data_IF_245184965290
#
_entry.id   IF_245184965290
#
_cell.length_a   1.000
_cell.length_b   1.000
_cell.length_c   1.000
_cell.angle_alpha   90.00
_cell.angle_beta   90.00
_cell.angle_gamma   90.00
#
_symmetry.space_group_name_H-M   'P 1'
#
loop_
_entity.id
_entity.type
_entity.pdbx_description
1 polymer ?
#
# COMPACT_ATOMS: atom_id res chain seq x y z
N UNK A 1 -0.26 -12.40 15.17
CA UNK A 1 1.04 -11.57 14.37
C UNK A 1 2.61 -12.08 15.48
N UNK A 2 3.83 -12.70 15.24
CA UNK A 2 4.11 -12.72 16.32
C UNK A 2 5.85 -11.78 16.33
N UNK A 3 6.01 -10.80 17.27
CA UNK A 3 7.20 -9.69 16.75
C UNK A 3 8.03 -10.14 17.86
N UNK A 4 9.11 -9.92 17.54
CA UNK A 4 10.59 -10.01 18.06
C UNK A 4 11.25 -8.78 18.43
N UNK A 5 11.63 -8.25 19.75
CA UNK A 5 12.47 -7.18 20.15
C UNK A 5 13.86 -7.50 21.19
N UNK A 6 14.76 -7.01 20.40
CA UNK A 6 15.37 -7.50 21.33
C UNK A 6 16.09 -5.79 22.39
N UNK A 7 15.83 -6.11 23.60
CA UNK A 7 15.57 -5.14 24.64
C UNK A 7 17.12 -5.33 25.22
N UNK A 8 17.70 -4.25 25.62
CA UNK A 8 18.48 -4.02 26.76
C UNK A 8 18.17 -5.14 28.63
N UNK A 9 19.44 -5.75 28.87
CA UNK A 9 18.83 -6.67 30.08
C UNK A 9 18.51 -5.58 31.30
N UNK A 10 19.09 -4.59 31.38
CA UNK A 10 18.18 -3.58 32.63
C UNK A 10 16.97 -3.24 32.45
N UNK A 11 16.35 -3.06 31.26
CA UNK A 11 14.99 -3.05 31.35
C UNK A 11 13.93 -4.40 31.38
N UNK A 12 14.63 -5.35 31.74
CA UNK A 12 13.70 -6.35 31.75
C UNK A 12 12.73 -6.56 32.61
N UNK A 13 13.16 -5.73 34.05
CA UNK A 13 12.34 -6.04 34.75
C UNK A 13 11.04 -5.28 34.60
N UNK A 14 11.21 -3.85 34.15
CA UNK A 14 10.32 -3.16 33.66
C UNK A 14 9.73 -3.90 32.87
N UNK A 15 9.69 -4.35 31.35
CA UNK A 15 8.94 -4.89 30.77
C UNK A 15 8.42 -5.94 31.13
N UNK A 16 8.68 -6.58 31.88
CA UNK A 16 8.24 -7.64 32.62
C UNK A 16 6.86 -7.44 33.66
N UNK A 17 7.18 -5.69 34.24
CA UNK A 17 5.88 -5.22 34.79
C UNK A 17 4.93 -4.75 34.05
N UNK A 18 5.11 -4.54 32.63
CA UNK A 18 4.23 -3.77 31.72
C UNK A 18 3.70 -5.01 31.18
N UNK A 19 4.33 -6.10 30.80
CA UNK A 19 3.66 -7.34 30.29
C UNK A 19 2.70 -8.11 31.18
N UNK A 20 3.16 -8.11 32.83
CA UNK A 20 2.53 -8.76 33.87
C UNK A 20 1.20 -7.38 33.54
N UNK A 21 1.18 -5.80 33.79
CA UNK A 21 -0.41 -4.96 34.31
C UNK A 21 -1.01 -5.63 32.49
N UNK A 22 -0.47 -5.62 31.55
CA UNK A 22 -1.30 -5.79 30.36
C UNK A 22 -1.50 -7.18 30.21
N UNK A 23 -1.30 -8.70 30.66
CA UNK A 23 -1.42 -9.86 30.18
C UNK A 23 -2.74 -9.99 31.36
N UNK A 24 -2.68 -9.32 32.48
CA UNK A 24 -3.80 -9.31 33.20
C UNK A 24 -4.69 -8.88 32.30
N UNK A 25 -4.75 -7.60 32.27
CA UNK A 25 -5.66 -6.46 31.51
C UNK A 25 -6.57 -7.34 30.09
N UNK A 26 -5.49 -7.64 29.22
CA UNK A 26 -5.54 -9.06 27.95
C UNK A 26 -6.88 -10.18 28.88
N UNK A 27 -6.61 -11.04 29.41
CA UNK A 27 -6.81 -12.53 30.51
C UNK A 27 -8.53 -11.84 30.71
N UNK A 28 -8.39 -10.19 31.37
CA UNK A 28 -9.98 -9.69 31.31
C UNK A 28 -11.09 -9.70 30.85
N UNK A 29 -10.23 -9.77 29.47
CA UNK A 29 -11.27 -9.81 27.91
C UNK A 29 -11.35 -11.02 27.40
N UNK A 30 -10.64 -12.31 27.63
CA UNK A 30 -10.84 -13.54 27.18
C UNK A 30 -9.65 -13.99 26.18
N UNK A 31 -8.46 -12.85 25.92
CA UNK A 31 -7.50 -13.03 25.31
C UNK A 31 -6.03 -12.71 25.83
N UNK A 32 -5.28 -13.95 26.50
CA UNK A 32 -4.22 -13.87 26.99
C UNK A 32 -3.55 -13.40 26.09
N UNK A 33 -2.33 -12.64 26.61
CA UNK A 33 -1.43 -12.36 25.66
C UNK A 33 -0.25 -13.22 26.39
N UNK A 34 0.06 -13.81 25.09
CA UNK A 34 1.61 -14.33 25.46
C UNK A 34 3.22 -13.64 25.05
N UNK A 35 3.85 -13.96 25.67
CA UNK A 35 5.06 -14.13 25.43
C UNK A 35 6.32 -14.61 25.65
N UNK A 36 7.29 -14.28 25.62
CA UNK A 36 8.53 -15.52 25.92
C UNK A 36 9.57 -14.42 25.94
N UNK A 37 10.39 -14.44 26.73
CA UNK A 37 11.60 -13.84 27.19
C UNK A 37 13.10 -14.65 27.14
N UNK A 38 13.87 -14.34 26.16
CA UNK A 38 15.08 -14.91 25.74
C UNK A 38 15.83 -14.57 26.90
N UNK A 39 16.64 -15.86 26.87
CA UNK A 39 18.13 -15.46 27.62
C UNK A 39 18.70 -14.27 27.54
N UNK A 40 19.94 -13.99 28.47
CA UNK A 40 20.83 -12.45 27.84
C UNK A 40 21.27 -12.90 27.17
N UNK A 41 22.22 -12.10 26.75
CA UNK A 41 23.45 -12.15 25.47
C UNK A 41 23.99 -10.96 25.33
N UNK A 42 25.34 -10.72 24.51
CA UNK A 42 26.08 -9.44 24.38
C UNK A 42 25.89 -8.99 23.10
N UNK A 43 25.16 -7.97 23.08
CA UNK A 43 25.33 -7.35 21.54
C UNK A 43 25.66 -6.08 21.58
N UNK A 44 26.38 -5.85 20.49
CA UNK A 44 26.66 -4.26 20.08
C UNK A 44 25.67 -3.41 19.44
N UNK A 45 25.81 -2.29 20.02
CA UNK A 45 24.86 -1.22 20.21
C UNK A 45 25.44 0.04 19.35
N UNK A 46 24.65 0.32 18.73
CA UNK A 46 24.57 2.15 18.34
C UNK A 46 24.05 2.99 19.09
N UNK A 47 25.46 3.77 19.29
CA UNK A 47 25.06 5.23 20.68
C UNK A 47 24.59 6.30 19.57
N UNK A 48 23.48 7.06 19.96
CA UNK A 48 23.02 8.50 19.18
C UNK A 48 22.78 10.00 20.24
N UNK A 49 23.31 11.06 19.68
CA UNK A 49 22.93 11.98 20.36
C UNK A 49 21.74 12.59 19.63
N UNK A 50 21.02 13.19 20.00
CA UNK A 50 19.89 13.86 19.25
C UNK A 50 20.61 15.19 19.21
N UNK A 51 20.75 15.61 18.21
CA UNK A 51 20.49 17.06 17.54
C UNK A 51 18.91 18.14 17.40
N UNK A 52 19.19 19.51 17.09
CA UNK A 52 18.19 19.84 16.51
C UNK A 52 18.67 20.72 15.56
N UNK A 53 18.13 20.40 14.03
CA UNK A 53 18.83 21.52 12.84
C UNK A 53 17.75 23.04 13.12
N UNK A 54 18.19 23.71 13.16
CA UNK A 54 17.21 25.22 13.86
C UNK A 54 17.01 25.90 12.26
N UNK A 55 17.68 25.37 10.93
CA UNK A 55 17.62 25.64 10.03
C UNK A 55 15.98 25.15 9.36
N UNK A 56 15.77 24.23 9.65
CA UNK A 56 14.90 23.17 8.76
C UNK A 56 13.85 22.96 9.86
N UNK A 57 13.98 23.29 11.25
CA UNK A 57 12.85 23.00 12.64
C UNK A 57 12.60 21.46 12.53
N UNK A 58 13.87 20.48 12.50
CA UNK A 58 13.71 19.34 12.46
C UNK A 58 14.99 18.76 13.57
N UNK A 59 14.36 17.88 14.41
CA UNK A 59 15.74 16.56 15.43
C UNK A 59 16.33 15.89 14.13
N UNK A 60 17.09 15.55 14.60
CA UNK A 60 18.22 14.53 13.74
C UNK A 60 19.20 13.83 14.90
N UNK A 61 19.55 12.75 14.61
CA UNK A 61 20.11 11.96 15.02
C UNK A 61 21.47 11.46 14.59
N UNK A 62 22.49 11.60 15.08
CA UNK A 62 23.93 11.64 14.88
C UNK A 62 24.23 10.33 15.92
N UNK A 63 25.26 9.42 15.03
CA UNK A 63 25.87 8.29 15.40
C UNK A 63 26.99 8.39 16.49
N UNK A 64 27.27 8.77 17.60
CA UNK A 64 28.49 9.18 18.41
C UNK A 64 29.52 7.92 19.09
N UNK A 65 28.81 6.56 18.87
CA UNK A 65 29.80 5.47 18.61
C UNK A 65 28.98 4.24 18.91
N UNK A 66 29.60 2.83 19.38
CA UNK A 66 28.97 1.90 19.62
C UNK A 66 29.32 1.28 21.10
N UNK A 67 28.21 0.90 21.68
CA UNK A 67 28.65 -0.36 23.10
C UNK A 67 28.23 -1.23 23.13
N UNK A 68 28.80 -2.32 23.50
CA UNK A 68 28.42 -3.34 23.92
C UNK A 68 27.27 -3.29 24.93
N UNK A 69 26.57 -3.90 24.74
CA UNK A 69 25.35 -4.27 26.33
C UNK A 69 24.85 -5.47 26.12
N UNK A 70 24.25 -6.29 27.42
CA UNK A 70 23.35 -7.23 27.82
C UNK A 70 22.31 -7.28 27.29
N UNK A 71 21.97 -7.44 26.03
CA UNK A 71 20.07 -7.80 25.89
C UNK A 71 19.52 -9.05 25.92
N UNK A 72 18.33 -9.15 25.96
CA UNK A 72 16.95 -10.58 25.31
C UNK A 72 16.19 -10.38 24.76
N UNK A 73 16.18 -11.42 24.05
CA UNK A 73 14.76 -11.20 22.90
C UNK A 73 13.27 -11.15 23.61
N UNK A 74 12.67 -10.22 23.18
CA UNK A 74 11.29 -10.16 23.63
C UNK A 74 10.33 -10.81 22.88
N UNK A 75 9.38 -11.95 22.58
CA UNK A 75 8.34 -12.05 21.94
C UNK A 75 7.27 -12.06 21.89
N UNK A 76 6.36 -11.23 21.12
CA UNK A 76 5.17 -11.30 21.49
C UNK A 76 4.38 -11.83 20.73
N UNK A 77 3.05 -12.54 21.02
CA UNK A 77 2.08 -13.15 20.57
C UNK A 77 0.74 -13.11 20.86
N UNK A 78 0.22 -12.02 20.26
CA UNK A 78 -1.32 -10.91 20.74
C UNK A 78 -2.34 -10.78 19.60
N UNK A 79 -3.35 -10.72 20.20
CA UNK A 79 -4.61 -9.76 19.27
C UNK A 79 -5.13 -8.49 19.92
N UNK A 80 -5.48 -8.07 18.99
CA UNK A 80 -6.41 -6.13 19.42
C UNK A 80 -7.36 -7.17 19.75
N UNK A 81 -8.38 -6.45 20.97
CA UNK A 81 -9.62 -7.31 21.53
C UNK A 81 -10.43 -6.09 21.43
N UNK A 82 -11.55 -5.78 21.01
CA UNK A 82 -12.74 -4.85 21.19
C UNK A 82 -13.61 -6.18 22.65
N UNK A 83 -14.51 -5.13 23.46
CA UNK A 83 -15.42 -5.73 24.03
C UNK A 83 -16.73 -6.03 22.98
N UNK A 84 -17.48 -7.18 23.62
CA UNK A 84 -18.35 -7.67 22.95
C UNK A 84 -19.18 -6.22 21.57
N UNK A 85 -19.08 -7.29 20.42
CA UNK A 85 -20.20 -6.49 19.47
C UNK A 85 -19.18 -5.67 18.79
N UNK A 86 -18.14 -4.91 18.89
CA UNK A 86 -16.99 -3.62 18.33
C UNK A 86 -15.89 -4.04 17.94
N UNK A 87 -15.76 -3.74 16.84
CA UNK A 87 -14.17 -4.39 16.24
C UNK A 87 -12.87 -2.91 16.07
N UNK A 88 -12.11 -2.79 16.12
CA UNK A 88 -11.30 -1.90 15.56
C UNK A 88 -11.05 -1.93 14.10
N UNK A 89 -11.23 -0.83 13.07
CA UNK A 89 -11.14 -1.31 11.32
C UNK A 89 -9.59 -0.19 11.63
N UNK A 90 -9.81 0.84 12.23
CA UNK A 90 -8.49 2.07 11.93
C UNK A 90 -8.15 2.66 12.89
N UNK A 91 -6.88 3.51 13.07
CA UNK A 91 -6.31 4.60 13.77
C UNK A 91 -6.07 5.43 12.97
N UNK A 92 -6.46 6.44 13.03
CA UNK A 92 -6.32 7.72 11.74
C UNK A 92 -5.73 9.53 12.25
N UNK A 93 -4.53 9.31 12.12
CA UNK A 93 -3.46 10.46 12.46
C UNK A 93 -3.33 11.64 11.60
N UNK A 94 -4.14 13.03 12.46
CA UNK A 94 -4.73 13.69 11.78
C UNK A 94 -3.31 14.81 11.57
N UNK A 95 -2.72 15.09 10.51
CA UNK A 95 -1.82 16.03 9.84
C UNK A 95 -1.85 17.52 9.26
N UNK A 96 -1.47 18.06 9.26
CA UNK A 96 -1.88 19.33 8.07
C UNK A 96 -1.86 19.24 6.80
N UNK A 97 -1.52 18.09 6.52
CA UNK A 97 -1.75 17.71 4.77
C UNK A 97 -2.36 16.68 4.82
N UNK A 98 -3.12 16.10 5.94
CA UNK A 98 -4.23 15.29 5.44
C UNK A 98 -4.18 14.01 7.07
N UNK A 99 -5.11 13.42 6.53
CA UNK A 99 -4.93 11.80 7.41
C UNK A 99 -4.56 11.03 7.05
N UNK A 100 -3.12 10.66 8.09
CA UNK A 100 -2.63 8.93 7.49
C UNK A 100 -3.36 8.01 8.31
N UNK A 101 -4.10 7.22 7.68
CA UNK A 101 -4.48 6.07 8.04
C UNK A 101 -3.85 4.63 8.51
N UNK A 102 -3.92 4.18 9.21
CA UNK A 102 -3.27 3.08 10.27
C UNK A 102 -4.23 1.91 9.92
N UNK A 103 -4.62 0.96 8.93
CA UNK A 103 -5.11 -0.37 8.62
C UNK A 103 -5.30 -1.34 10.01
N UNK A 104 -5.75 -1.86 11.04
CA UNK A 104 -5.31 -3.29 11.37
C UNK A 104 -5.61 -4.23 10.67
N UNK A 105 -4.53 -5.31 10.69
CA UNK A 105 -4.69 -6.93 9.97
C UNK A 105 -5.74 -6.75 9.50
N UNK A 106 -5.36 -7.13 8.04
CA UNK A 106 -6.62 -7.69 6.91
C UNK A 106 -7.66 -6.55 6.68
N UNK A 107 -7.59 -5.47 7.21
CA UNK A 107 -8.69 -4.15 6.66
C UNK A 107 -8.27 -3.60 5.29
N UNK A 108 -8.76 -3.42 4.27
CA UNK A 108 -8.30 -2.50 3.72
C UNK A 108 -8.89 -1.26 3.79
N UNK A 109 -8.04 0.30 3.55
CA UNK A 109 -8.31 1.34 4.41
C UNK A 109 -9.27 2.05 2.67
N UNK A 110 -10.33 2.80 3.56
CA UNK A 110 -11.31 3.12 2.60
C UNK A 110 -11.11 5.05 2.81
N UNK A 111 -11.10 5.11 1.55
CA UNK A 111 -11.35 6.54 0.84
C UNK A 111 -11.67 7.78 1.98
N UNK A 112 -12.98 7.11 2.75
CA UNK A 112 -13.56 7.87 3.51
C UNK A 112 -12.97 8.51 4.62
N UNK A 113 -12.06 7.38 5.21
CA UNK A 113 -11.38 7.85 6.09
C UNK A 113 -10.12 8.90 6.31
N UNK A 114 -9.36 9.10 4.95
CA UNK A 114 -8.88 9.96 4.52
C UNK A 114 -9.27 11.45 5.07
N UNK A 115 -10.90 11.77 4.76
CA UNK A 115 -11.44 13.20 4.86
C UNK A 115 -12.23 13.03 6.30
N UNK A 116 -11.72 12.26 7.03
CA UNK A 116 -12.41 12.38 8.65
C UNK A 116 -11.58 13.87 9.56
N UNK A 117 -12.76 14.79 9.65
CA UNK A 117 -12.27 15.52 10.61
C UNK A 117 -12.06 14.81 11.87
N UNK A 118 -11.02 15.56 12.68
CA UNK A 118 -10.55 15.05 14.20
C UNK A 118 -11.98 15.45 15.47
N UNK A 119 -13.11 14.69 14.52
CA UNK A 119 -14.29 14.61 15.60
C UNK A 119 -14.87 13.26 16.04
N UNK A 120 -15.30 13.50 17.63
CA UNK A 120 -15.62 12.21 18.25
C UNK A 120 -17.27 12.46 17.62
N UNK A 121 -17.25 11.38 17.11
CA UNK A 121 -19.24 11.13 17.07
C UNK A 121 -19.89 10.34 18.53
N UNK A 122 -19.52 9.92 19.08
CA UNK A 122 -19.71 9.47 20.28
C UNK A 122 -19.90 10.61 21.22
N UNK A 123 -18.51 11.90 21.83
CA UNK A 123 -19.35 13.40 22.68
C UNK A 123 -19.47 14.28 21.59
N UNK A 124 -19.51 14.24 20.62
CA UNK A 124 -19.50 15.53 19.53
C UNK A 124 -18.25 16.17 19.51
N UNK A 125 -17.26 16.17 20.50
CA UNK A 125 -16.41 17.25 20.71
C UNK A 125 -15.21 16.86 19.68
N UNK A 126 -14.71 18.22 19.04
CA UNK A 126 -13.45 18.39 18.60
C UNK A 126 -12.10 18.90 19.62
N UNK A 127 -12.03 18.23 20.30
CA UNK A 127 -11.01 18.86 21.58
C UNK A 127 -9.40 18.34 20.87
N UNK A 128 -9.11 18.95 19.80
CA UNK A 128 -7.90 19.14 19.12
C UNK A 128 -7.40 17.82 19.04
N UNK A 129 -7.88 16.51 18.82
CA UNK A 129 -7.25 15.04 18.49
C UNK A 129 -6.60 15.40 17.43
N UNK A 130 -5.49 15.02 17.75
CA UNK A 130 -4.38 14.30 16.72
C UNK A 130 -4.27 12.85 16.46
N UNK A 131 -4.95 12.36 17.12
CA UNK A 131 -5.42 10.89 16.74
C UNK A 131 -6.96 10.43 17.21
N UNK A 132 -8.16 10.16 16.24
CA UNK A 132 -8.82 9.43 16.48
C UNK A 132 -8.96 8.02 15.91
N UNK A 133 -10.04 6.98 15.88
CA UNK A 133 -9.92 5.63 16.13
C UNK A 133 -11.27 5.52 15.10
N UNK A 134 -11.24 4.32 14.25
CA UNK A 134 -12.52 3.81 13.52
C UNK A 134 -12.96 2.81 14.39
N UNK A 135 -14.29 2.45 14.83
CA UNK A 135 -14.83 1.23 15.42
C UNK A 135 -15.77 0.33 14.61
N UNK A 136 -16.10 -0.67 14.46
CA UNK A 136 -16.99 -1.15 13.50
C UNK A 136 -17.79 -1.87 14.44
N UNK A 137 -19.28 -1.74 14.54
CA UNK A 137 -20.27 -3.11 15.10
C UNK A 137 -20.34 -4.24 14.54
N UNK A 138 -21.10 -5.37 14.58
CA UNK A 138 -21.69 -6.53 14.42
C UNK A 138 -22.32 -6.40 13.58
N UNK A 139 -22.71 -5.40 13.04
CA UNK A 139 -23.48 -4.95 11.83
C UNK A 139 -22.88 -4.55 10.62
N UNK A 140 -21.35 -3.97 10.76
CA UNK A 140 -20.72 -3.56 9.78
C UNK A 140 -20.78 -2.31 10.02
N UNK A 141 -21.35 -0.89 10.83
CA UNK A 141 -21.46 0.30 11.35
C UNK A 141 -20.21 0.53 11.71
N UNK A 142 -19.87 1.76 10.82
CA UNK A 142 -18.56 2.27 11.39
C UNK A 142 -19.04 3.67 12.34
N UNK A 143 -17.92 4.30 13.26
CA UNK A 143 -17.56 5.56 13.94
C UNK A 143 -16.61 5.75 14.03
N UNK A 144 -16.47 6.95 14.27
CA UNK A 144 -14.78 7.80 14.92
C UNK A 144 -15.33 8.27 15.79
N UNK A 145 -14.20 7.39 16.77
CA UNK A 145 -14.25 7.57 18.10
C UNK A 145 -12.73 8.61 18.50
N UNK A 146 -12.64 9.28 19.54
CA UNK A 146 -11.78 10.06 20.43
C UNK A 146 -10.98 9.19 21.35
N UNK A 147 -9.68 9.44 21.34
CA UNK A 147 -8.90 8.40 22.19
C UNK A 147 -9.68 8.22 23.61
N UNK A 148 -10.44 8.86 24.25
CA UNK A 148 -10.70 8.90 25.59
C UNK A 148 -12.17 8.09 25.22
N UNK A 149 -13.06 8.29 24.65
CA UNK A 149 -14.50 7.47 24.06
C UNK A 149 -14.19 6.49 23.35
N UNK A 150 -13.26 5.82 22.89
CA UNK A 150 -12.93 4.47 22.09
C UNK A 150 -12.91 3.10 23.37
N UNK A 151 -12.89 3.81 25.01
CA UNK A 151 -12.69 2.75 26.14
C UNK A 151 -14.16 2.83 26.06
N UNK A 152 -15.49 3.80 26.14
CA UNK A 152 -16.66 3.17 26.32
C UNK A 152 -17.58 2.19 25.38
N UNK A 153 -16.62 2.57 23.61
CA UNK A 153 -17.03 1.72 22.66
C UNK A 153 -16.24 0.06 23.16
N UNK A 154 -14.90 -0.03 23.02
CA UNK A 154 -14.23 -1.15 22.99
C UNK A 154 -14.00 -1.83 24.53
N UNK A 155 -14.59 -1.18 25.18
CA UNK A 155 -14.35 -1.72 26.96
C UNK A 155 -12.55 -1.49 26.80
N UNK A 156 -12.05 -0.82 25.82
CA UNK A 156 -10.59 -0.48 26.20
C UNK A 156 -10.21 1.00 26.08
N UNK A 157 -9.55 0.98 27.22
CA UNK A 157 -8.59 1.96 27.50
C UNK A 157 -7.49 2.57 26.31
N UNK A 158 -8.39 3.78 25.66
CA UNK A 158 -7.12 4.28 24.52
C UNK A 158 -5.73 4.12 24.61
N UNK A 159 -5.16 4.62 26.12
CA UNK A 159 -4.35 3.61 26.28
C UNK A 159 -3.63 2.35 26.10
N UNK A 160 -4.97 1.57 25.41
CA UNK A 160 -4.79 -0.08 25.58
C UNK A 160 -4.73 -0.03 24.02
N UNK A 161 -5.36 0.61 23.16
CA UNK A 161 -5.47 0.21 21.49
C UNK A 161 -4.60 0.98 21.01
N UNK A 162 -4.02 1.86 21.34
CA UNK A 162 -3.17 2.25 21.57
C UNK A 162 -1.62 1.63 21.79
N UNK A 163 -1.85 0.40 22.46
CA UNK A 163 -1.32 -0.67 23.43
C UNK A 163 0.05 -1.49 22.76
N UNK A 164 -1.02 -1.99 21.70
CA UNK A 164 0.02 -2.88 20.68
C UNK A 164 1.05 -1.86 20.04
N UNK A 165 0.25 -1.00 19.33
CA UNK A 165 0.82 0.18 18.62
C UNK A 165 1.68 0.75 19.75
N UNK A 166 1.58 1.27 20.85
CA UNK A 166 2.27 1.37 21.88
C UNK A 166 3.46 0.48 22.62
N UNK A 167 2.94 -0.68 22.52
CA UNK A 167 4.18 -1.67 23.17
C UNK A 167 5.12 -2.03 21.87
N UNK A 168 4.48 -2.05 20.35
CA UNK A 168 5.13 -1.74 19.54
C UNK A 168 6.27 -0.61 19.53
N UNK A 169 5.56 1.16 19.69
CA UNK A 169 6.24 1.82 20.32
C UNK A 169 7.10 2.14 20.55
N UNK A 170 6.74 1.60 22.34
CA UNK A 170 7.52 1.33 23.71
C UNK A 170 8.81 0.31 23.29
N UNK A 171 8.35 -0.56 22.65
CA UNK A 171 9.24 -1.95 22.50
C UNK A 171 10.21 -1.50 21.37
N UNK A 172 10.11 -1.16 20.38
CA UNK A 172 10.63 -0.08 19.24
C UNK A 172 11.63 0.86 19.78
N UNK A 173 11.19 1.78 21.24
CA UNK A 173 11.57 2.74 21.47
C UNK A 173 13.06 2.23 22.94
N UNK A 174 12.24 0.97 23.03
CA UNK A 174 13.43 -0.04 24.02
C UNK A 174 14.18 -0.80 23.29
N UNK A 175 14.05 -1.11 21.99
CA UNK A 175 14.82 -1.71 21.66
C UNK A 175 16.48 -1.39 21.47
N UNK A 176 17.02 -2.04 21.51
CA UNK A 176 19.34 -2.33 21.50
C UNK A 176 19.42 -0.64 20.51
N UNK A 177 19.11 -1.45 19.09
CA UNK A 177 19.51 -0.21 18.08
C UNK A 177 18.64 0.61 18.58
N UNK A 178 17.64 1.14 18.63
CA UNK A 178 16.88 2.63 19.51
C UNK A 178 17.03 3.03 20.60
N UNK A 179 17.75 2.19 21.48
CA UNK A 179 17.69 2.62 22.94
C UNK A 179 18.75 4.25 22.85
N UNK A 180 18.33 5.09 23.28
CA UNK A 180 19.17 6.26 23.65
C UNK A 180 19.55 6.40 24.97
N UNK A 181 20.68 5.90 25.36
CA UNK A 181 21.10 5.39 26.66
C UNK A 181 21.65 6.57 27.59
N UNK A 182 21.58 7.92 26.93
CA UNK A 182 22.21 9.03 27.05
C UNK A 182 20.79 10.32 27.45
N UNK A 183 20.08 10.51 26.47
CA UNK A 183 18.62 10.78 26.21
C UNK A 183 17.89 10.48 25.78
N UNK A 184 16.45 10.57 26.80
CA UNK A 184 15.11 9.94 25.97
C UNK A 184 14.65 11.37 25.03
N UNK A 185 14.75 11.56 23.77
CA UNK A 185 14.23 12.81 23.48
C UNK A 185 12.89 12.58 23.08
N UNK A 186 12.32 13.45 22.96
CA UNK A 186 11.03 14.01 21.46
C UNK A 186 10.90 12.91 20.52
N UNK A 187 9.82 11.94 20.11
CA UNK A 187 10.28 11.14 18.74
C UNK A 187 10.29 12.15 17.39
N UNK A 188 11.68 11.69 17.34
CA UNK A 188 12.25 12.46 15.96
C UNK A 188 11.39 12.79 14.99
N UNK A 189 10.96 13.96 14.28
CA UNK A 189 10.64 14.37 13.03
C UNK A 189 11.61 14.49 11.94
N UNK A 190 12.23 13.90 10.90
CA UNK A 190 12.90 13.25 9.90
C UNK A 190 11.72 14.15 8.81
N UNK A 191 12.83 15.13 7.69
CA UNK A 191 12.57 15.57 6.48
C UNK A 191 11.76 14.21 5.49
N UNK A 192 10.68 14.54 5.26
CA UNK A 192 9.89 13.51 4.13
C UNK A 192 10.68 13.30 2.88
N UNK A 193 10.89 14.41 2.27
CA UNK A 193 11.69 14.35 0.73
C UNK A 193 13.17 13.26 1.07
N UNK A 194 13.60 14.17 2.28
CA UNK A 194 15.43 13.02 2.32
C UNK A 194 14.65 11.42 2.67
N UNK A 195 13.92 11.07 3.47
CA UNK A 195 13.01 9.88 3.33
C UNK A 195 12.80 9.42 2.55
N UNK A 196 12.52 10.60 1.74
CA UNK A 196 11.67 9.53 0.11
C UNK A 196 13.17 9.44 -0.46
N UNK A 197 14.10 10.08 -0.39
CA UNK A 197 15.32 9.84 -1.38
C UNK A 197 16.34 8.73 -0.79
N UNK A 198 16.20 8.69 0.33
CA UNK A 198 17.01 7.27 0.47
C UNK A 198 15.89 5.96 0.80
N UNK A 199 14.77 6.08 0.63
CA UNK A 199 13.45 5.16 -0.12
C UNK A 199 13.72 4.86 -0.99
N UNK A 200 14.30 5.30 -2.07
CA UNK A 200 14.61 4.86 -3.71
C UNK A 200 16.12 4.56 -3.71
N UNK A 201 16.96 5.08 -2.84
CA UNK A 201 18.03 4.52 -3.05
C UNK A 201 17.77 3.05 -2.88
N UNK A 202 17.32 2.65 -1.30
CA UNK A 202 17.27 1.57 -1.28
C UNK A 202 16.38 0.51 -1.97
N UNK A 203 15.49 1.04 -2.82
CA UNK A 203 14.68 0.79 -3.93
C UNK A 203 15.62 -0.03 -5.32
N UNK A 204 16.19 0.88 -5.67
CA UNK A 204 17.16 0.80 -6.66
C UNK A 204 18.54 -0.35 -6.13
N UNK A 205 19.16 -0.13 -5.22
CA UNK A 205 19.93 -1.24 -4.68
C UNK A 205 19.35 -2.70 -4.29
N UNK A 206 18.03 -2.68 -3.75
CA UNK A 206 17.74 -4.75 -2.97
C UNK A 206 16.46 -4.58 -3.62
N UNK A 207 15.90 -3.25 -4.52
CA UNK A 207 13.74 -4.07 -4.66
C UNK A 207 13.48 -3.50 -3.28
N UNK A 208 12.13 -3.65 -3.03
CA UNK A 208 11.27 -3.46 -2.25
C UNK A 208 10.83 -5.09 -1.66
N UNK A 209 11.61 -5.09 0.05
CA UNK A 209 11.73 -6.25 0.64
C UNK A 209 10.53 -5.85 1.63
N UNK A 210 9.84 -6.09 2.16
CA UNK A 210 8.32 -5.96 3.05
C UNK A 210 8.70 -6.05 4.29
N UNK A 211 7.78 -5.51 5.38
CA UNK A 211 8.15 -5.49 7.04
C UNK A 211 8.05 -6.52 7.07
N UNK A 212 7.73 -8.14 6.77
CA UNK A 212 7.62 -9.08 7.60
C UNK A 212 8.88 -9.72 7.34
N UNK A 213 9.73 -9.00 6.18
CA UNK A 213 11.33 -10.15 6.52
C UNK A 213 12.65 -8.87 7.33
N UNK A 214 11.80 -8.24 8.74
CA UNK A 214 12.39 -7.97 9.67
C UNK A 214 13.51 -6.71 9.22
N UNK A 215 14.20 -7.39 9.73
CA UNK A 215 15.67 -6.31 9.79
C UNK A 215 16.16 -5.60 8.02
N UNK A 216 16.07 -6.68 7.21
CA UNK A 216 16.01 -6.69 5.82
C UNK A 216 14.91 -5.77 5.37
N UNK A 217 13.82 -5.64 5.53
CA UNK A 217 13.26 -5.10 5.39
C UNK A 217 13.39 -3.16 4.82
N UNK A 218 12.69 -2.99 3.45
CA UNK A 218 13.46 -1.47 3.41
C UNK A 218 12.52 -0.58 4.67
N UNK A 219 11.80 -1.04 5.19
CA UNK A 219 11.58 0.30 6.68
C UNK A 219 12.55 0.45 7.34
N UNK A 220 13.07 -0.75 7.59
CA UNK A 220 13.94 -1.42 8.79
C UNK A 220 15.40 -0.78 8.07
N UNK A 221 15.59 -0.81 7.10
CA UNK A 221 17.01 -0.09 6.73
C UNK A 221 16.95 1.03 6.00
N UNK A 222 15.52 1.74 5.97
CA UNK A 222 15.37 3.31 5.94
C UNK A 222 15.27 3.84 7.30
N UNK A 223 14.98 3.37 8.41
CA UNK A 223 15.72 3.65 9.78
C UNK A 223 17.07 3.80 10.17
N UNK A 224 17.61 2.77 9.57
CA UNK A 224 18.92 2.49 9.89
C UNK A 224 19.86 3.68 9.60
N UNK A 225 19.14 4.02 8.45
CA UNK A 225 19.88 4.93 7.20
C UNK A 225 19.65 6.27 7.77
N UNK A 226 18.19 6.81 8.13
CA UNK A 226 17.99 8.12 8.81
C UNK A 226 18.40 8.65 9.82
N UNK A 227 19.13 7.50 11.01
CA UNK A 227 19.51 7.55 12.45
C UNK A 227 20.68 7.38 12.24
N UNK A 228 21.36 6.83 11.62
CA UNK A 228 23.07 7.11 11.18
C UNK A 228 23.25 8.03 11.03
N UNK A 229 22.37 9.31 10.10
CA UNK A 229 22.21 10.69 9.61
C UNK A 229 22.89 10.63 8.68
N UNK A 230 23.12 9.27 7.68
CA UNK A 230 23.04 9.30 6.55
C UNK A 230 21.89 10.21 5.28
N UNK A 231 22.83 11.02 4.25
CA UNK A 231 22.37 12.09 3.98
C UNK A 231 21.96 11.30 2.29
N UNK A 232 20.92 11.46 1.48
CA UNK A 232 20.75 11.42 0.21
C UNK A 232 21.69 12.21 -0.66
N UNK A 233 22.00 11.39 -1.97
CA UNK A 233 23.27 12.54 -2.50
C UNK A 233 22.28 13.67 -3.17
N UNK A 234 22.85 14.72 -3.77
CA UNK A 234 22.05 15.32 -4.85
C UNK A 234 21.20 14.52 -6.14
N UNK A 235 21.57 13.68 -6.49
CA UNK A 235 20.76 12.79 -7.57
C UNK A 235 19.78 12.07 -7.06
N UNK A 236 19.66 11.60 -5.56
CA UNK A 236 18.55 11.06 -5.24
C UNK A 236 17.50 11.89 -5.02
N UNK A 237 17.61 13.25 -4.19
CA UNK A 237 16.91 14.00 -3.96
C UNK A 237 16.11 14.83 -5.09
N UNK A 238 16.94 14.71 -6.16
CA UNK A 238 16.36 15.22 -7.31
C UNK A 238 15.39 13.88 -8.17
N UNK A 239 15.38 12.73 -8.22
CA UNK A 239 14.81 11.52 -8.49
C UNK A 239 13.51 11.92 -6.90
N UNK A 240 13.55 12.34 -5.74
CA UNK A 240 12.60 12.16 -4.97
C UNK A 240 11.81 13.32 -5.61
N UNK A 241 11.82 14.74 -5.95
CA UNK A 241 11.62 15.84 -6.22
C UNK A 241 10.60 15.51 -7.24
N UNK A 242 11.07 15.30 -8.28
CA UNK A 242 10.49 14.53 -9.56
C UNK A 242 9.55 13.85 -9.28
N UNK A 243 9.41 12.60 -8.22
CA UNK A 243 8.94 11.49 -7.84
C UNK A 243 6.89 12.39 -6.81
N UNK A 244 8.12 13.36 -6.12
CA UNK A 244 7.02 14.30 -5.48
C UNK A 244 6.24 15.39 -6.28
N UNK A 245 6.75 15.69 -7.29
CA UNK A 245 6.22 16.95 -7.73
C UNK A 245 5.00 15.96 -9.02
N UNK A 246 5.77 14.80 -9.25
CA UNK A 246 4.32 13.99 -9.82
C UNK A 246 2.70 13.75 -8.78
N UNK A 247 3.30 13.13 -7.59
CA UNK A 247 2.44 12.72 -6.57
C UNK A 247 1.53 13.74 -5.87
N UNK A 248 2.16 15.07 -5.99
CA UNK A 248 1.38 15.97 -5.47
C UNK A 248 0.32 16.59 -6.48
N UNK A 249 0.58 16.44 -7.59
CA UNK A 249 -0.12 16.57 -8.67
C UNK A 249 -2.02 15.59 -8.17
N UNK A 250 -1.39 14.88 -7.58
CA UNK A 250 -2.90 13.79 -7.32
C UNK A 250 -3.46 14.87 -6.79
N UNK A 251 -5.05 14.29 -7.01
CA UNK A 251 -6.40 14.32 -5.60
C UNK A 251 -6.11 12.97 -4.79
N UNK A 252 -6.80 13.44 -3.61
CA UNK A 252 -7.02 12.34 -2.56
C UNK A 252 -7.54 10.78 -3.08
N UNK A 253 -8.29 10.41 -4.24
CA UNK A 253 -8.81 9.71 -4.37
C UNK A 253 -7.69 9.11 -5.70
N UNK A 254 -7.45 9.86 -6.44
CA UNK A 254 -5.90 9.11 -6.93
C UNK A 254 -4.68 9.11 -6.42
N UNK A 255 -4.54 9.33 -5.31
CA UNK A 255 -3.33 9.08 -4.33
C UNK A 255 -3.59 7.44 -4.22
N UNK A 256 -5.11 7.46 -3.46
CA UNK A 256 -5.78 5.94 -2.80
C UNK A 256 -5.37 5.11 -4.09
N UNK A 257 -6.10 5.20 -5.34
CA UNK A 257 -6.54 4.32 -6.21
C UNK A 257 -4.61 3.93 -6.14
N UNK A 258 -3.90 4.60 -6.18
CA UNK A 258 -2.25 4.18 -6.50
C UNK A 258 -1.32 3.78 -5.08
N UNK A 259 -2.30 3.87 -3.86
CA UNK A 259 -2.08 3.16 -3.01
C UNK A 259 -0.48 4.28 -2.73
N UNK A 260 -0.50 5.17 -2.57
CA UNK A 260 -0.04 6.55 -2.50
C UNK A 260 -0.51 8.00 -1.43
N UNK A 261 -1.24 7.11 -1.15
CA UNK A 261 -1.76 8.39 -0.05
C UNK A 261 -1.52 8.68 1.24
N UNK A 262 -0.82 7.67 1.66
CA UNK A 262 0.34 8.24 2.65
C UNK A 262 1.01 8.89 2.54
N UNK A 263 1.81 8.19 1.59
CA UNK A 263 2.87 9.28 0.74
C UNK A 263 2.09 10.42 0.58
N UNK A 264 1.65 10.85 -0.32
CA UNK A 264 0.84 12.02 -0.89
C UNK A 264 0.91 12.74 0.94
N UNK A 265 0.17 12.62 1.76
CA UNK A 265 -0.30 13.30 3.25
C UNK A 265 0.98 13.66 3.64
N UNK A 266 2.00 12.93 3.87
CA UNK A 266 3.27 13.05 4.05
C UNK A 266 3.97 14.25 3.17
N UNK A 267 4.30 14.07 2.42
CA UNK A 267 4.80 15.10 1.49
C UNK A 267 4.30 16.64 1.61
N UNK A 268 3.02 16.24 1.58
CA UNK A 268 2.55 17.69 2.04
C UNK A 268 2.25 18.30 3.32
N UNK A 269 2.71 17.74 4.22
CA UNK A 269 3.27 17.38 5.51
C UNK A 269 4.48 17.93 5.66
N UNK A 270 5.78 17.78 4.65
CA UNK A 270 6.97 17.83 4.75
C UNK A 270 7.90 17.21 5.85
N UNK A 271 7.09 16.82 6.66
CA UNK A 271 7.68 15.82 8.04
C UNK A 271 7.09 14.98 8.12
N UNK A 272 7.83 13.75 8.52
CA UNK A 272 7.72 12.13 8.78
C UNK A 272 8.16 11.87 10.07
N UNK A 273 7.64 10.58 10.86
CA UNK A 273 8.24 9.97 12.04
C UNK A 273 8.82 8.90 11.62
N UNK A 274 9.39 7.78 11.74
CA UNK A 274 9.90 6.69 12.36
C UNK A 274 8.50 5.24 11.80
N UNK A 275 7.32 5.86 12.50
CA UNK A 275 6.07 5.09 12.20
C UNK A 275 5.53 4.94 11.07
N UNK A 276 6.27 6.03 9.80
CA UNK A 276 5.92 6.44 8.80
C UNK A 276 6.98 5.94 7.70
N UNK A 277 7.74 5.31 8.04
CA UNK A 277 8.83 4.93 7.05
C UNK A 277 8.37 3.64 6.51
N UNK A 278 7.34 2.78 6.85
CA UNK A 278 6.62 1.88 6.23
C UNK A 278 6.27 2.17 4.87
N UNK A 279 5.16 3.46 5.15
CA UNK A 279 4.73 3.69 3.91
C UNK A 279 5.39 4.46 3.01
N UNK A 280 6.77 5.57 3.08
CA UNK A 280 7.92 6.63 2.92
C UNK A 280 8.17 5.23 1.52
N UNK A 281 9.02 4.13 2.34
CA UNK A 281 10.03 2.94 1.89
C UNK A 281 9.01 1.97 0.89
N UNK A 282 7.82 1.53 1.05
CA UNK A 282 6.67 1.29 -0.10
C UNK A 282 6.47 2.34 -1.21
N UNK A 283 6.69 3.75 -1.04
CA UNK A 283 6.25 4.81 -2.07
C UNK A 283 6.64 4.48 -3.13
N UNK A 284 8.29 4.41 -3.40
CA UNK A 284 9.05 4.42 -4.88
C UNK A 284 8.38 2.91 -5.42
N UNK A 285 8.16 1.38 -5.05
CA UNK A 285 7.71 1.03 -5.65
C UNK A 285 6.16 0.68 -5.79
N UNK A 286 5.07 1.34 -5.39
CA UNK A 286 3.85 1.87 -5.42
C UNK A 286 3.78 2.88 -6.99
N UNK A 287 4.94 4.09 -6.77
CA UNK A 287 5.02 5.01 -7.95
C UNK A 287 5.43 3.93 -9.29
N UNK A 288 6.23 3.15 -9.53
CA UNK A 288 6.66 2.51 -10.32
C UNK A 288 5.75 1.39 -11.19
N UNK A 289 4.69 1.05 -9.67
CA UNK A 289 3.33 0.32 -10.57
C UNK A 289 2.63 1.40 -11.20
N UNK A 290 2.38 2.77 -10.72
CA UNK A 290 1.91 3.55 -11.11
C UNK A 290 2.16 3.93 -12.94
N UNK A 291 3.75 4.38 -12.99
CA UNK A 291 4.07 4.71 -14.24
C UNK A 291 3.49 3.10 -15.54
N UNK A 292 4.09 2.10 -14.95
CA UNK A 292 3.69 0.43 -15.78
C UNK A 292 2.47 0.66 -15.98
N UNK A 293 1.24 0.91 -15.36
CA UNK A 293 0.24 0.91 -15.29
C UNK A 293 -0.43 1.93 -16.59
N UNK A 294 0.11 3.45 -16.80
CA UNK A 294 -0.14 4.35 -17.40
C UNK A 294 0.82 4.27 -18.78
N UNK A 295 1.55 3.82 -19.00
CA UNK A 295 2.74 3.08 -19.89
C UNK A 295 1.60 1.82 -20.75
N UNK A 296 1.15 1.18 -19.95
CA UNK A 296 0.17 -0.08 -20.82
C UNK A 296 -0.80 0.65 -21.35
N UNK A 297 -1.44 1.64 -20.88
CA UNK A 297 -2.93 2.04 -20.80
C UNK A 297 -2.69 2.85 -21.92
N UNK A 298 -1.39 3.84 -21.84
CA UNK A 298 -0.68 4.53 -23.18
C UNK A 298 -0.57 3.18 -24.57
N UNK A 299 0.07 2.41 -24.34
CA UNK A 299 -0.06 1.75 -25.00
C UNK A 299 -1.04 0.99 -25.91
N UNK A 300 -2.24 0.87 -25.12
CA UNK A 300 -3.44 -0.04 -25.24
C UNK A 300 -4.00 1.20 -26.22
N UNK A 301 -4.33 2.08 -25.76
CA UNK A 301 -5.11 3.43 -26.45
C UNK A 301 -4.17 3.70 -27.58
N UNK A 302 -3.00 4.04 -27.61
CA UNK A 302 -2.51 3.87 -28.79
C UNK A 302 -2.55 2.49 -30.33
N UNK A 303 -2.73 1.52 -29.65
CA UNK A 303 -2.97 -0.02 -30.38
C UNK A 303 -4.82 0.53 -30.92
N UNK A 304 -5.70 0.84 -30.22
CA UNK A 304 -6.73 1.11 -29.98
C UNK A 304 -6.98 2.08 -31.12
N UNK A 305 -6.33 3.28 -31.24
CA UNK A 305 -6.24 4.35 -32.13
C UNK A 305 -5.87 4.08 -33.61
N UNK A 306 -4.63 2.90 -33.46
CA UNK A 306 -4.23 2.53 -34.65
C UNK A 306 -5.16 1.34 -35.31
N UNK A 307 -6.06 0.89 -34.81
CA UNK A 307 -7.34 0.02 -35.41
C UNK A 307 -8.36 0.79 -35.74
N UNK A 308 -8.91 2.04 -35.07
CA UNK A 308 -9.81 3.02 -35.75
C UNK A 308 -9.29 3.78 -36.96
N UNK A 309 -8.04 3.69 -37.52
CA UNK A 309 -7.09 4.37 -38.29
C UNK A 309 -7.24 3.41 -39.50
N UNK A 310 -6.68 1.99 -38.87
CA UNK A 310 -6.67 1.27 -40.39
C UNK A 310 -8.53 0.75 -40.99
N UNK A 311 -8.93 0.24 -39.93
CA UNK A 311 -10.64 -0.53 -40.34
C UNK A 311 -11.45 0.30 -41.10
N UNK A 312 -11.77 -0.43 -41.97
CA UNK A 312 -12.80 -0.33 -42.90
C UNK A 312 -13.67 -1.41 -43.53
N UNK A 313 -14.90 -0.70 -43.64
CA UNK A 313 -16.12 -1.98 -43.74
C UNK A 313 -15.71 -2.63 -44.84
N UNK A 314 -15.59 -4.12 -44.81
CA UNK A 314 -14.77 -5.11 -46.37
C UNK A 314 -16.45 -5.40 -46.54
N UNK A 315 -16.99 -5.48 -47.88
CA UNK A 315 -17.58 -5.81 -49.04
C UNK A 315 -18.71 -5.25 -48.32
N UNK A 316 -20.09 -6.06 -49.19
CA UNK A 316 -21.58 -4.99 -48.91
C UNK A 316 -22.30 -5.85 -47.69
N UNK A 317 -23.34 -5.90 -46.88
CA UNK A 317 -24.02 -6.81 -46.45
C UNK A 317 -25.02 -7.82 -47.70
N UNK A 318 -24.64 -8.96 -46.87
CA UNK A 318 -25.01 -9.97 -47.98
C UNK A 318 -23.81 -10.89 -48.71
N UNK A 319 -22.71 -9.85 -49.27
CA UNK A 319 -21.80 -10.15 -49.98
C UNK A 319 -21.23 -11.37 -49.78
N UNK A 320 -20.70 -12.38 -50.33
CA UNK A 320 -19.39 -13.73 -50.06
C UNK A 320 -18.37 -12.67 -50.24
N UNK A 321 -17.65 -12.79 -48.94
CA UNK A 321 -15.78 -12.20 -49.85
C UNK A 321 -14.58 -13.51 -49.06
N UNK A 322 -13.74 -13.42 -49.35
CA UNK A 322 -12.70 -13.79 -49.10
C UNK A 322 -11.37 -12.86 -48.45
N UNK A 323 -10.95 -13.27 -47.60
CA UNK A 323 -9.79 -11.60 -47.21
C UNK A 323 -9.08 -12.86 -46.50
N UNK A 324 -7.51 -12.04 -46.48
CA UNK A 324 -6.43 -12.25 -46.42
C UNK A 324 -6.22 -12.32 -44.77
N UNK A 325 -5.71 -13.16 -43.90
CA UNK A 325 -5.83 -13.21 -42.80
C UNK A 325 -4.67 -12.50 -42.22
N UNK A 326 -4.22 -11.67 -41.34
CA UNK A 326 -3.23 -11.19 -40.73
C UNK A 326 -3.59 -11.73 -39.07
N UNK A 327 -4.16 -11.69 -38.36
CA UNK A 327 -4.57 -12.22 -36.78
C UNK A 327 -5.99 -13.04 -36.86
N UNK A 328 -6.07 -13.66 -35.53
CA UNK A 328 -7.31 -14.11 -35.53
C UNK A 328 -7.61 -14.32 -33.58
N UNK A 329 -8.07 -13.41 -33.03
CA UNK A 329 -8.02 -13.43 -31.60
C UNK A 329 -9.29 -14.16 -31.35
N UNK A 330 -9.77 -15.04 -30.26
CA UNK A 330 -10.85 -14.96 -29.46
C UNK A 330 -10.74 -14.10 -28.30
N UNK A 331 -11.87 -13.86 -28.55
CA UNK A 331 -12.13 -12.23 -27.67
C UNK A 331 -13.06 -13.28 -26.32
N UNK A 332 -13.60 -14.11 -27.09
CA UNK A 332 -14.62 -14.75 -25.36
C UNK A 332 -15.46 -15.86 -26.08
N UNK A 333 -15.84 -16.94 -24.73
CA UNK A 333 -16.79 -17.93 -25.25
C UNK A 333 -17.65 -17.95 -24.10
N UNK A 334 -18.79 -18.62 -25.02
CA UNK A 334 -20.34 -18.58 -24.08
C UNK A 334 -20.91 -19.70 -24.21
N UNK A 335 -21.12 -20.29 -23.05
CA UNK A 335 -22.67 -21.60 -23.33
C UNK A 335 -23.84 -21.08 -23.70
N UNK A 336 -25.16 -21.77 -25.04
CA UNK A 336 -25.71 -21.58 -24.86
C UNK A 336 -26.78 -21.86 -25.15
N UNK A 337 -28.57 -22.08 -24.93
CA UNK A 337 -28.72 -22.94 -25.64
C UNK A 337 -28.93 -23.96 -26.91
N UNK A 338 -28.05 -23.53 -27.26
CA UNK A 338 -27.65 -24.37 -28.92
C UNK A 338 -26.05 -24.90 -28.89
N UNK A 339 -25.39 -25.02 -27.58
CA UNK A 339 -23.88 -24.76 -27.23
C UNK A 339 -23.30 -24.07 -27.32
N UNK A 340 -22.18 -24.18 -27.41
CA UNK A 340 -20.93 -23.01 -27.40
C UNK A 340 -20.29 -22.33 -28.79
N UNK A 341 -20.89 -20.85 -27.88
CA UNK A 341 -20.49 -19.80 -29.03
C UNK A 341 -19.09 -18.86 -29.00
N UNK A 342 -18.35 -18.93 -29.79
CA UNK A 342 -16.87 -18.26 -29.93
C UNK A 342 -16.87 -17.00 -30.41
N UNK A 343 -16.44 -16.07 -29.82
CA UNK A 343 -16.74 -14.85 -30.49
C UNK A 343 -15.26 -14.16 -30.92
N UNK A 344 -14.79 -14.57 -32.18
CA UNK A 344 -13.81 -13.90 -32.72
C UNK A 344 -13.28 -12.60 -33.42
N UNK A 345 -12.19 -12.31 -33.33
CA UNK A 345 -11.64 -10.60 -33.87
C UNK A 345 -10.49 -11.41 -35.16
N UNK A 346 -11.03 -11.26 -36.09
CA UNK A 346 -9.87 -11.51 -37.30
C UNK A 346 -10.03 -10.13 -37.57
N UNK A 347 -8.28 -9.61 -38.01
CA UNK A 347 -8.04 -8.46 -38.69
C UNK A 347 -7.42 -9.02 -40.24
N UNK A 348 -7.82 -8.71 -41.13
CA UNK A 348 -7.28 -8.79 -42.59
C UNK A 348 -5.76 -8.28 -42.30
N UNK A 349 -5.34 -8.56 -43.63
CA UNK A 349 -4.34 -7.64 -44.40
C UNK A 349 -3.92 -6.44 -44.57
N UNK A 350 -5.26 -5.39 -44.56
CA UNK A 350 -5.64 -4.65 -45.09
C UNK A 350 -5.71 -3.39 -43.16
N UNK A 351 -5.96 -4.57 -42.08
CA UNK A 351 -6.10 -3.90 -40.96
C UNK A 351 -7.32 -3.55 -40.76
N UNK A 352 -8.56 -4.24 -41.95
CA UNK A 352 -9.49 -4.19 -41.46
C UNK A 352 -10.37 -5.14 -40.64
N UNK A 353 -10.96 -5.02 -39.42
CA UNK A 353 -11.43 -5.91 -38.21
C UNK A 353 -12.92 -6.35 -38.74
N UNK A 354 -12.94 -7.93 -38.89
CA UNK A 354 -14.33 -8.47 -39.08
C UNK A 354 -14.28 -8.94 -37.66
N UNK A 355 -15.77 -9.51 -37.38
CA UNK A 355 -16.43 -10.29 -35.79
C UNK A 355 -16.94 -11.27 -36.55
N UNK A 356 -17.08 -12.77 -36.01
CA UNK A 356 -17.40 -13.62 -36.28
C UNK A 356 -17.85 -14.70 -34.91
N UNK A 357 -19.02 -14.61 -34.68
CA UNK A 357 -19.87 -15.62 -33.99
C UNK A 357 -19.67 -16.91 -34.31
N UNK A 358 -19.20 -18.19 -34.01
CA UNK A 358 -18.26 -19.37 -34.14
C UNK A 358 -18.59 -20.11 -33.56
N UNK A 359 -19.73 -20.94 -33.77
CA UNK A 359 -20.31 -22.61 -33.14
C UNK A 359 -18.77 -23.69 -32.91
N UNK A 360 -17.56 -22.90 -33.34
CA UNK A 360 -16.52 -23.79 -33.41
C UNK A 360 -15.01 -23.32 -33.32
N UNK A 361 -14.40 -23.86 -32.73
CA UNK A 361 -13.11 -23.38 -32.46
C UNK A 361 -12.18 -23.24 -33.61
N UNK A 362 -11.43 -22.26 -33.97
CA UNK A 362 -10.36 -22.01 -35.24
C UNK A 362 -9.11 -21.69 -34.14
N UNK A 363 -8.02 -21.74 -35.00
CA UNK A 363 -6.44 -22.22 -33.99
C UNK A 363 -5.94 -21.61 -34.95
N UNK A 364 -5.51 -21.06 -36.54
CA UNK A 364 -5.24 -20.90 -37.46
C UNK A 364 -5.86 -20.31 -38.49
N UNK A 365 -5.78 -19.41 -39.10
CA UNK A 365 -6.49 -19.12 -40.55
C UNK A 365 -5.64 -18.02 -41.37
N UNK A 366 -5.04 -18.50 -42.54
CA UNK A 366 -4.38 -17.82 -43.67
C UNK A 366 -5.19 -16.93 -44.35
N UNK A 367 -6.44 -18.06 -44.56
CA UNK A 367 -7.70 -16.73 -45.62
C UNK A 367 -8.84 -17.46 -44.98
N UNK A 368 -9.87 -16.50 -45.24
CA UNK A 368 -11.14 -17.12 -44.76
C UNK A 368 -12.74 -16.14 -45.87
N UNK A 369 -13.22 -17.29 -46.57
CA UNK A 369 -14.02 -16.66 -46.89
C UNK A 369 -15.47 -16.45 -45.64
N UNK A 370 -15.46 -15.71 -46.04
CA UNK A 370 -17.26 -15.29 -45.28
C UNK A 370 -18.49 -14.68 -46.04
N UNK A 371 -19.55 -14.63 -45.40
CA UNK A 371 -20.38 -13.48 -45.75
C UNK A 371 -20.72 -12.30 -44.90
N UNK A 372 -20.81 -11.50 -45.31
CA UNK A 372 -21.00 -10.08 -44.37
C UNK A 372 -22.55 -9.92 -44.01
N UNK A 373 -22.12 -10.38 -42.63
CA UNK A 373 -24.14 -9.90 -42.46
C UNK A 373 -24.40 -8.84 -41.83
N UNK A 374 -23.43 -7.59 -41.41
CA UNK A 374 -23.74 -6.91 -40.80
C UNK A 374 -22.39 -5.71 -40.98
N UNK A 375 -22.64 -4.51 -40.99
CA UNK A 375 -21.57 -3.98 -40.73
C UNK A 375 -22.21 -2.79 -39.15
N UNK A 376 -21.20 -2.68 -38.17
CA UNK A 376 -21.27 -2.08 -37.27
C UNK A 376 -19.91 -1.33 -36.65
N UNK A 377 -20.20 -0.65 -35.86
CA UNK A 377 -19.10 0.46 -35.07
C UNK A 377 -18.80 0.12 -33.42
N UNK A 378 -17.54 0.08 -33.14
CA UNK A 378 -17.67 -0.23 -31.54
C UNK A 378 -16.24 0.94 -31.10
N UNK A 379 -16.54 1.53 -29.95
CA UNK A 379 -15.39 2.42 -29.48
C UNK A 379 -14.68 2.97 -30.73
N UNK A 380 -15.09 3.88 -31.91
CA UNK A 380 -14.96 4.48 -33.28
C UNK A 380 -14.11 3.44 -34.31
N UNK A 381 -14.08 1.82 -34.35
CA UNK A 381 -13.67 1.12 -34.64
C UNK A 381 -14.44 -0.11 -35.78
N UNK A 382 -14.73 0.49 -37.13
CA UNK A 382 -15.51 0.08 -37.74
C UNK A 382 -15.23 -1.52 -37.95
N UNK A 383 -16.17 -2.16 -38.19
CA UNK A 383 -16.05 -3.83 -37.92
C UNK A 383 -16.98 -4.54 -38.61
N UNK A 384 -17.11 -5.45 -39.26
CA UNK A 384 -17.56 -6.16 -40.67
C UNK A 384 -18.12 -7.45 -39.63
N UNK A 385 -19.35 -7.63 -39.15
CA UNK A 385 -19.75 -8.34 -38.81
C UNK A 385 -20.46 -9.55 -39.71
N UNK A 386 -19.20 -11.10 -39.71
CA UNK A 386 -19.36 -11.97 -40.58
C UNK A 386 -19.83 -13.06 -39.94
N UNK A 387 -21.01 -14.14 -40.91
CA UNK A 387 -21.45 -14.97 -41.13
C UNK A 387 -20.82 -16.09 -42.11
N UNK A 388 -21.25 -17.59 -41.91
CA UNK A 388 -20.86 -18.73 -42.92
C UNK A 388 -19.36 -19.17 -42.96
N UNK A 389 -18.30 -18.56 -42.19
CA UNK A 389 -16.94 -18.74 -42.42
C UNK A 389 -16.77 -20.09 -42.46
N UNK A 390 -15.41 -19.97 -43.43
CA UNK A 390 -14.65 -21.17 -43.48
C UNK A 390 -13.35 -20.90 -43.84
N UNK A 391 -12.79 -21.20 -43.50
CA UNK A 391 -11.06 -21.43 -43.50
C UNK A 391 -10.88 -21.96 -44.84
N UNK A 392 -10.10 -21.19 -44.94
CA UNK A 392 -9.76 -21.80 -47.02
C UNK A 392 -8.14 -22.00 -46.85
N UNK A 393 -7.89 -23.46 -47.12
CA UNK A 393 -6.28 -24.01 -47.20
C UNK A 393 -5.74 -23.01 -47.89
N UNK A 394 -4.35 -22.53 -47.74
CA UNK A 394 -3.52 -21.74 -48.27
C UNK A 394 -3.24 -22.93 -49.63
#
# INVERSE_FOLDING_TARGET
>A
VKNVYTIPENERENVLKLLTRYGKKAAAYGQPLSYEMGEPYATEIKVYKTGYDEANGTHYQEKVGTSMVEAFDLTIDGEIICKEGYTLAAKIEHLEGGNVVYTVADEEGKLEWRNLSPRCEHCGGNHGQKVTFIVRDSEGNEKQVGRTCLKDYCGIDPQRVGLLNKLEDLFLDLDVERYDFINRPAVPAYSTMEALALAIRLQNQYGYTSSSEGDHSNKARLLHLMRDGERPTEKELQEAEAMAAVILTFDQAQAYQNSLDNVWVLLRSGYCKCSHFGYIAYGPLAFDRYKQRLAREAEWEAAKNAERQASDYVGKVGERITVDVADVKLLTSWEGEWGFTFLYKIIDTAGNVLIWYASRTIEEAKKLRATVKDHSERDGIKQTIVTRCSVVAA
#
